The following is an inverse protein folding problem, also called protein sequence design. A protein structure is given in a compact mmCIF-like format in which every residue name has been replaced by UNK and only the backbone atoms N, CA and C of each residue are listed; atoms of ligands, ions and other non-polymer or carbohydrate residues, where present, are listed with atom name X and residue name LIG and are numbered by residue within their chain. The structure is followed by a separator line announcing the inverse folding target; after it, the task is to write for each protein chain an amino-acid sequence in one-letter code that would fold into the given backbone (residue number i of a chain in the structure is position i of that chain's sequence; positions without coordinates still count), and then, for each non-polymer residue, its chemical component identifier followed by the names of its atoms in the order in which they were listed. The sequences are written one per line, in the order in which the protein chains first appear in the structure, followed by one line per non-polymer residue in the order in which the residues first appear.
data_IF_470159714267
#
_entry.id   IF_470159714267
#
_cell.length_a   1.000
_cell.length_b   1.000
_cell.length_c   1.000
_cell.angle_alpha   90.00
_cell.angle_beta   90.00
_cell.angle_gamma   90.00
#
_symmetry.space_group_name_H-M   'P 1'
#
loop_
_entity.id
_entity.type
_entity.pdbx_description
1 polymer ?
#
# COMPACT_ATOMS: atom_id res chain seq x y z
N UNK A 1 -1.85 -76.16 3.09
CA UNK A 1 -0.43 -76.23 2.49
C UNK A 1 -0.39 -75.23 2.58
N UNK A 2 1.01 -74.45 3.14
CA UNK A 2 1.87 -73.54 2.64
C UNK A 2 1.34 -72.38 2.07
N UNK A 3 1.08 -71.18 2.32
CA UNK A 3 1.97 -70.32 3.01
C UNK A 3 2.66 -68.86 1.24
N UNK A 4 2.13 -67.73 1.86
CA UNK A 4 2.84 -66.52 1.41
C UNK A 4 3.31 -66.48 -0.14
N UNK A 5 2.49 -65.14 -0.48
CA UNK A 5 3.92 -63.81 -0.81
C UNK A 5 2.32 -62.42 -1.10
N UNK A 6 3.30 -61.09 -0.05
CA UNK A 6 3.01 -60.02 -0.66
C UNK A 6 2.03 -59.17 -1.45
N UNK A 7 1.33 -58.52 -0.50
CA UNK A 7 0.97 -57.02 -0.08
C UNK A 7 1.40 -55.70 -1.20
N UNK A 8 0.67 -54.69 -1.17
CA UNK A 8 0.08 -53.27 -1.89
C UNK A 8 -0.80 -54.17 -2.80
N UNK A 9 -2.38 -53.27 -2.39
CA UNK A 9 -2.72 -51.90 -2.51
C UNK A 9 -3.64 -51.23 -2.25
N UNK A 10 -3.77 -49.89 -1.46
CA UNK A 10 -5.01 -49.25 -1.52
C UNK A 10 -6.27 -49.83 -0.73
N UNK A 11 -6.75 -49.43 0.32
CA UNK A 11 -7.39 -49.26 1.51
C UNK A 11 -7.85 -47.47 0.82
N UNK A 12 -8.77 -47.27 -0.12
CA UNK A 12 -9.26 -45.97 0.06
C UNK A 12 -10.65 -46.08 0.79
N UNK A 13 -10.90 -45.30 1.79
CA UNK A 13 -12.09 -44.68 2.08
C UNK A 13 -11.95 -44.42 3.50
N UNK A 14 -11.84 -43.23 3.67
CA UNK A 14 -12.40 -42.45 5.01
C UNK A 14 -11.44 -41.36 5.51
N UNK A 15 -12.05 -40.10 4.71
CA UNK A 15 -11.52 -38.77 4.77
C UNK A 15 -12.28 -38.09 6.26
N UNK A 16 -12.38 -38.70 7.18
CA UNK A 16 -12.69 -37.93 8.47
C UNK A 16 -11.76 -38.66 9.46
N UNK A 17 -11.09 -39.08 9.07
CA UNK A 17 -9.73 -39.69 10.04
C UNK A 17 -8.91 -38.83 10.03
N UNK A 18 -8.14 -37.99 8.86
CA UNK A 18 -7.11 -36.91 8.50
C UNK A 18 -7.37 -35.78 9.02
N UNK A 19 -8.50 -35.34 9.82
CA UNK A 19 -8.46 -33.96 10.49
C UNK A 19 -8.60 -34.02 12.02
N UNK A 20 -8.23 -35.33 12.14
CA UNK A 20 -8.01 -35.72 13.75
C UNK A 20 -6.95 -36.18 14.07
N UNK A 21 -6.01 -36.39 13.43
CA UNK A 21 -4.34 -36.77 13.50
C UNK A 21 -3.45 -35.52 13.36
N UNK A 22 -3.60 -34.26 12.51
CA UNK A 22 -2.63 -33.49 12.62
C UNK A 22 -2.58 -32.32 13.50
N UNK A 23 -3.31 -32.47 14.51
CA UNK A 23 -3.56 -31.30 15.87
C UNK A 23 -2.09 -31.77 16.94
N UNK A 24 -1.58 -32.76 16.56
CA UNK A 24 -0.82 -32.93 18.28
C UNK A 24 0.96 -33.39 17.56
N UNK A 25 1.29 -33.67 16.65
CA UNK A 25 2.94 -34.00 16.29
C UNK A 25 4.07 -32.49 16.22
N UNK A 26 3.87 -31.54 15.48
CA UNK A 26 4.24 -30.74 15.05
C UNK A 26 5.15 -29.37 16.26
N UNK A 27 4.07 -29.38 17.44
CA UNK A 27 4.82 -28.19 18.29
C UNK A 27 6.65 -28.28 18.73
N UNK A 28 7.09 -29.44 18.64
CA UNK A 28 8.68 -29.50 19.16
C UNK A 28 9.89 -29.15 18.24
N UNK A 29 9.33 -29.06 16.98
CA UNK A 29 10.22 -28.77 15.44
C UNK A 29 9.92 -26.96 15.45
N UNK A 30 9.55 -26.30 16.11
CA UNK A 30 9.47 -25.20 15.92
C UNK A 30 10.19 -24.29 16.92
N UNK A 31 11.05 -24.55 18.12
CA UNK A 31 11.64 -24.00 18.76
C UNK A 31 13.19 -24.25 18.45
N UNK A 32 13.62 -24.36 17.54
CA UNK A 32 14.66 -24.53 17.26
C UNK A 32 15.21 -23.34 16.02
N UNK A 33 14.90 -21.88 15.84
CA UNK A 33 16.02 -20.89 14.96
C UNK A 33 16.18 -20.24 16.22
N UNK A 34 17.62 -20.83 16.56
CA UNK A 34 18.34 -19.54 16.97
C UNK A 34 18.24 -18.04 16.27
N UNK A 35 18.45 -16.74 17.13
CA UNK A 35 19.14 -15.80 17.17
C UNK A 35 20.03 -15.54 15.84
N UNK A 36 19.47 -14.26 14.88
CA UNK A 36 20.15 -13.95 13.77
C UNK A 36 19.12 -13.45 12.73
N UNK A 37 18.47 -12.11 12.90
CA UNK A 37 17.62 -10.86 11.68
C UNK A 37 17.18 -11.62 10.55
N UNK A 38 15.72 -10.67 11.15
CA UNK A 38 14.86 -10.37 10.41
C UNK A 38 14.26 -11.04 8.60
N UNK A 39 13.98 -12.12 9.26
CA UNK A 39 12.79 -13.28 7.95
C UNK A 39 11.87 -13.96 8.97
N UNK A 40 11.00 -13.57 8.93
CA UNK A 40 9.55 -14.10 9.14
C UNK A 40 9.68 -15.09 8.25
N UNK A 41 8.98 -16.59 9.22
CA UNK A 41 8.88 -17.81 8.55
C UNK A 41 8.11 -17.56 8.18
N UNK A 42 7.76 -17.81 6.66
CA UNK A 42 5.92 -18.00 5.63
C UNK A 42 5.32 -19.20 6.79
N UNK A 43 5.62 -19.44 7.09
CA UNK A 43 5.03 -20.51 7.71
C UNK A 43 3.98 -20.40 9.15
N UNK A 44 4.91 -19.96 9.75
CA UNK A 44 4.44 -18.83 11.19
C UNK A 44 3.16 -18.23 10.84
N UNK A 45 3.50 -17.03 9.76
CA UNK A 45 2.76 -16.23 9.01
C UNK A 45 1.02 -16.90 8.47
N UNK A 46 1.54 -17.97 7.56
CA UNK A 46 0.41 -19.20 7.08
C UNK A 46 -0.32 -19.80 8.78
N UNK A 47 0.06 -20.34 9.45
CA UNK A 47 -0.34 -20.95 10.63
C UNK A 47 -1.17 -19.65 11.02
N UNK A 48 -0.55 -18.66 11.77
CA UNK A 48 -1.59 -17.30 12.24
C UNK A 48 -2.81 -17.06 11.47
N UNK A 49 -2.34 -17.24 10.05
CA UNK A 49 -3.63 -16.61 9.79
C UNK A 49 -4.46 -17.92 9.30
N UNK A 50 -4.45 -19.17 8.96
CA UNK A 50 -5.09 -20.30 9.43
C UNK A 50 -5.85 -20.39 10.81
N UNK A 51 -5.21 -20.07 11.62
CA UNK A 51 -6.11 -19.90 13.52
C UNK A 51 -6.82 -18.76 13.73
N UNK A 52 -6.49 -17.74 12.79
CA UNK A 52 -7.69 -16.15 12.69
C UNK A 52 -8.78 -16.53 11.89
N UNK A 53 -8.42 -17.16 10.89
CA UNK A 53 -9.46 -17.93 9.87
C UNK A 53 -10.42 -18.64 10.77
N UNK A 54 -10.24 -19.51 11.62
CA UNK A 54 -10.97 -20.70 11.68
C UNK A 54 -11.04 -20.75 13.45
N UNK A 55 -11.20 -18.75 13.46
CA UNK A 55 -11.54 -18.26 14.51
C UNK A 55 -11.09 -18.45 15.93
N UNK A 56 -9.71 -19.00 16.11
CA UNK A 56 -9.17 -19.68 17.16
C UNK A 56 -8.32 -18.32 18.18
N UNK A 57 -9.25 -17.39 18.56
CA UNK A 57 -8.34 -16.34 18.51
C UNK A 57 -7.20 -16.17 19.92
N UNK A 58 -7.80 -17.44 20.84
CA UNK A 58 -7.12 -17.71 22.14
C UNK A 58 -5.90 -17.96 21.73
N UNK A 59 -5.94 -19.30 20.87
CA UNK A 59 -4.58 -19.90 20.46
C UNK A 59 -4.07 -18.69 20.27
N UNK A 60 -4.31 -18.01 19.02
CA UNK A 60 -3.71 -16.48 18.38
C UNK A 60 -3.14 -15.74 19.70
N UNK A 61 -3.76 -15.68 20.52
CA UNK A 61 -3.62 -14.35 21.93
C UNK A 61 -2.10 -15.52 22.72
N UNK A 62 -2.42 -16.63 22.85
CA UNK A 62 -1.68 -17.62 23.69
C UNK A 62 -0.14 -17.74 22.88
N UNK A 63 -0.24 -18.30 21.64
CA UNK A 63 0.92 -18.23 20.46
C UNK A 63 1.99 -17.03 20.69
N UNK A 64 1.04 -15.75 20.03
CA UNK A 64 1.91 -14.38 20.24
C UNK A 64 2.23 -14.01 22.11
N UNK A 65 1.73 -14.32 22.58
CA UNK A 65 2.39 -14.48 24.19
C UNK A 65 3.82 -14.74 24.30
N UNK A 66 3.96 -15.67 23.70
CA UNK A 66 5.64 -16.87 23.45
C UNK A 66 6.84 -15.97 22.76
N UNK A 67 6.06 -14.59 21.93
CA UNK A 67 7.16 -14.14 21.17
C UNK A 67 7.60 -12.53 21.58
N UNK A 68 8.92 -12.24 21.31
CA UNK A 68 8.69 -10.91 21.71
C UNK A 68 7.98 -9.48 20.82
N UNK A 69 7.98 -8.49 21.54
CA UNK A 69 6.33 -7.77 21.34
C UNK A 69 7.06 -6.98 19.23
N UNK A 70 8.59 -7.20 19.40
CA UNK A 70 8.30 -6.62 17.72
C UNK A 70 7.75 -7.91 16.77
N UNK A 71 8.25 -9.50 17.59
CA UNK A 71 7.73 -10.32 16.36
C UNK A 71 6.45 -10.15 16.29
N UNK A 72 5.98 -9.89 17.76
CA UNK A 72 4.45 -10.59 17.72
C UNK A 72 3.78 -9.39 16.62
N UNK A 73 3.89 -8.31 17.04
CA UNK A 73 3.46 -7.39 15.76
C UNK A 73 3.49 -7.54 14.50
N UNK A 74 4.74 -7.81 14.27
CA UNK A 74 5.42 -8.06 13.06
C UNK A 74 4.36 -9.34 12.02
N UNK A 75 4.54 -10.64 13.18
CA UNK A 75 3.19 -11.63 12.42
C UNK A 75 2.11 -11.66 12.35
N UNK A 76 1.23 -10.21 13.55
CA UNK A 76 0.08 -10.06 13.67
C UNK A 76 -0.25 -9.20 11.98
N UNK A 77 0.41 -8.35 11.68
CA UNK A 77 0.84 -7.67 10.50
C UNK A 77 0.76 -8.46 9.49
N UNK A 78 1.55 -9.69 8.98
CA UNK A 78 1.94 -9.73 8.18
C UNK A 78 0.76 -11.02 7.90
N UNK A 79 0.26 -11.69 8.98
CA UNK A 79 -1.08 -12.93 8.52
C UNK A 79 -2.07 -11.95 8.22
N UNK A 80 -2.43 -10.75 8.87
CA UNK A 80 -3.49 -9.59 8.34
C UNK A 80 -3.30 -9.27 7.24
N UNK A 81 -1.91 -9.03 6.80
CA UNK A 81 -2.06 -8.94 5.03
C UNK A 81 -2.00 -10.10 4.52
N UNK A 82 -1.42 -10.96 4.99
CA UNK A 82 -2.05 -12.60 4.08
C UNK A 82 -3.55 -12.47 3.79
N UNK A 83 -4.46 -12.26 4.90
CA UNK A 83 -6.24 -12.17 4.88
C UNK A 83 -6.30 -11.40 4.08
N UNK A 84 -5.53 -10.10 3.99
CA UNK A 84 -6.10 -9.06 3.15
C UNK A 84 -6.26 -9.63 1.60
N UNK A 85 -5.23 -10.17 1.35
CA UNK A 85 -4.46 -10.71 0.08
C UNK A 85 -5.55 -11.72 -0.44
N UNK A 86 -5.73 -12.58 -0.03
CA UNK A 86 -6.81 -13.84 0.27
C UNK A 86 -8.51 -13.28 -0.36
N UNK A 87 -8.16 -11.75 0.25
CA UNK A 87 -9.70 -11.64 0.25
C UNK A 87 -10.59 -11.77 1.11
N UNK A 88 -10.31 -12.41 2.11
CA UNK A 88 -11.03 -12.97 3.32
C UNK A 88 -12.26 -12.37 3.72
N UNK A 89 -13.14 -12.73 3.84
CA UNK A 89 -14.53 -11.96 4.40
C UNK A 89 -14.91 -12.06 5.78
N UNK A 90 -14.34 -11.14 7.35
CA UNK A 90 -14.33 -11.84 8.01
C UNK A 90 -16.42 -11.81 9.17
N UNK A 91 -16.06 -13.36 9.68
CA UNK A 91 -17.33 -13.18 10.34
C UNK A 91 -17.79 -12.17 11.45
N UNK A 92 -19.46 -12.55 11.62
CA UNK A 92 -19.12 -11.92 12.95
C UNK A 92 -18.58 -11.61 14.02
N UNK A 93 -17.79 -12.76 14.50
CA UNK A 93 -17.58 -13.05 15.67
C UNK A 93 -15.68 -12.35 15.59
N UNK A 94 -14.69 -12.75 14.28
CA UNK A 94 -13.85 -12.43 13.40
C UNK A 94 -14.31 -10.89 13.47
N UNK A 95 -15.06 -10.20 13.25
CA UNK A 95 -15.35 -8.59 13.44
C UNK A 95 -14.98 -8.10 14.87
N UNK A 96 -16.03 -8.52 15.82
CA UNK A 96 -15.22 -8.61 17.01
C UNK A 96 -14.01 -7.79 17.49
N UNK A 97 -13.06 -9.03 17.27
CA UNK A 97 -11.97 -9.07 17.54
C UNK A 97 -11.07 -8.21 16.83
N UNK A 98 -11.47 -8.12 15.34
CA UNK A 98 -10.82 -7.09 14.67
C UNK A 98 -10.84 -5.71 15.16
N UNK A 99 -11.92 -5.49 15.00
CA UNK A 99 -12.23 -4.20 16.39
C UNK A 99 -11.63 -4.03 17.34
N UNK A 100 -11.12 -4.63 18.21
CA UNK A 100 -10.47 -4.89 19.04
C UNK A 100 -8.88 -4.53 18.61
N UNK A 101 -8.69 -4.83 17.93
CA UNK A 101 -7.15 -4.78 16.85
C UNK A 101 -7.04 -3.59 16.58
N UNK A 102 -7.96 -2.91 15.54
CA UNK A 102 -8.02 -1.80 15.25
C UNK A 102 -8.14 -0.78 16.49
N UNK A 103 -8.90 -1.04 17.17
CA UNK A 103 -8.53 0.00 18.21
C UNK A 103 -7.14 -0.10 18.83
N UNK A 104 -6.11 -0.90 18.75
CA UNK A 104 -4.57 -0.80 19.53
C UNK A 104 -4.25 0.40 19.17
N UNK A 105 -2.83 0.66 19.56
CA UNK A 105 -1.37 1.24 19.47
C UNK A 105 -0.51 0.32 19.28
N UNK A 106 0.32 0.20 17.74
CA UNK A 106 1.54 -0.76 17.97
C UNK A 106 1.98 0.14 18.95
N UNK A 107 3.43 -0.37 19.19
CA UNK A 107 4.38 -0.31 20.48
C UNK A 107 5.56 0.04 19.50
N UNK A 108 5.60 -1.15 18.98
CA UNK A 108 7.07 -1.08 17.92
C UNK A 108 7.42 0.45 16.96
N UNK A 109 8.07 1.14 17.07
CA UNK A 109 8.61 2.25 16.44
C UNK A 109 9.63 2.52 15.55
N UNK A 110 9.54 2.53 14.21
CA UNK A 110 10.37 3.28 13.18
C UNK A 110 10.85 4.37 13.64
N UNK A 111 12.11 4.97 13.71
CA UNK A 111 12.30 6.68 13.51
C UNK A 111 13.25 6.87 12.14
N UNK A 112 12.56 7.25 11.73
CA UNK A 112 13.47 8.31 10.22
C UNK A 112 13.40 10.22 10.79
N UNK A 113 14.38 10.01 10.12
CA UNK A 113 15.32 11.25 10.03
C UNK A 113 14.21 11.60 8.56
N UNK A 114 13.65 13.03 8.82
CA UNK A 114 13.29 13.95 7.75
C UNK A 114 13.19 14.93 7.71
N UNK A 115 14.02 15.78 6.72
CA UNK A 115 13.72 17.43 6.76
C UNK A 115 14.54 17.83 7.80
N UNK A 116 15.56 17.00 8.76
CA UNK A 116 16.24 17.16 10.49
C UNK A 116 14.87 17.45 11.39
N UNK A 117 14.12 16.47 10.98
CA UNK A 117 13.03 16.35 12.17
C UNK A 117 12.94 14.90 12.06
N UNK A 118 12.84 14.21 13.42
CA UNK A 118 12.66 12.64 14.05
C UNK A 118 11.31 12.58 13.70
N UNK A 119 10.76 11.68 12.75
CA UNK A 119 9.37 11.34 12.54
C UNK A 119 9.63 9.75 13.09
N UNK A 120 8.36 9.49 13.59
CA UNK A 120 7.84 7.91 14.79
C UNK A 120 6.90 7.48 13.93
N UNK A 121 7.04 6.81 13.24
CA UNK A 121 6.02 5.78 12.77
C UNK A 121 6.07 4.48 13.14
N UNK A 122 4.69 3.94 13.49
CA UNK A 122 4.85 2.44 14.06
C UNK A 122 5.64 1.56 12.49
N UNK A 123 6.55 0.75 13.53
CA UNK A 123 7.14 -0.38 12.66
C UNK A 123 5.98 -1.23 11.86
N UNK A 124 4.95 -1.65 12.57
CA UNK A 124 4.10 -2.53 11.86
C UNK A 124 2.74 -2.08 12.34
N UNK A 125 1.96 -1.53 11.05
CA UNK A 125 0.58 -0.43 11.35
C UNK A 125 -0.05 -2.15 11.29
N UNK A 126 -0.47 -3.25 12.09
CA UNK A 126 -1.39 -4.23 12.03
C UNK A 126 -2.81 -3.35 12.66
N UNK A 127 -3.21 -2.46 13.42
CA UNK A 127 -4.45 -1.86 13.57
C UNK A 127 -4.83 -1.19 12.20
N UNK A 128 -3.83 -1.24 11.28
CA UNK A 128 -4.72 -0.48 9.47
C UNK A 128 -4.94 -1.53 9.26
N UNK A 129 -4.16 -2.64 9.01
CA UNK A 129 -4.36 -3.90 8.28
C UNK A 129 -5.55 -4.57 9.04
N UNK A 130 -6.29 -4.41 10.39
CA UNK A 130 -7.46 -5.12 10.85
C UNK A 130 -8.04 -4.19 10.29
N UNK A 131 -8.32 -2.98 10.29
CA UNK A 131 -9.55 -1.99 9.75
C UNK A 131 -9.87 -2.21 8.74
N UNK A 132 -8.63 -2.41 7.18
CA UNK A 132 -8.85 -3.23 5.84
C UNK A 132 -9.79 -4.17 5.70
N UNK A 133 -9.23 -5.16 6.53
CA UNK A 133 -10.23 -6.47 6.45
C UNK A 133 -11.26 -6.37 6.50
N UNK A 134 -11.69 -5.36 8.20
CA UNK A 134 -13.27 -5.44 8.40
C UNK A 134 -13.82 -4.48 6.74
N UNK A 135 -13.71 -3.26 6.53
CA UNK A 135 -13.71 -3.00 5.58
C UNK A 135 -14.04 -3.02 4.04
N UNK A 136 -12.73 -4.47 3.91
CA UNK A 136 -12.88 -4.73 2.34
C UNK A 136 -14.31 -5.09 1.44
N UNK A 137 -14.92 -5.71 2.74
CA UNK A 137 -16.08 -6.08 1.35
C UNK A 137 -16.99 -5.26 0.76
N UNK A 138 -17.29 -4.01 2.00
CA UNK A 138 -18.29 -3.11 1.58
C UNK A 138 -17.28 -2.09 0.94
N UNK A 139 -16.19 -1.42 0.88
CA UNK A 139 -14.88 -0.93 -0.18
C UNK A 139 -15.31 -2.38 -0.96
N UNK A 140 -14.96 -3.20 -1.29
CA UNK A 140 -14.88 -3.74 -2.63
C UNK A 140 -16.42 -3.95 -3.34
N UNK A 141 -17.47 -3.35 -2.60
CA UNK A 141 -18.59 -3.49 -3.19
C UNK A 141 -19.26 -2.25 -3.78
N UNK A 142 -18.71 -1.27 -2.73
CA UNK A 142 -19.02 0.12 -3.47
C UNK A 142 -17.80 0.68 -4.33
N UNK A 143 -16.46 0.05 -4.70
CA UNK A 143 -15.81 0.01 -5.80
C UNK A 143 -16.35 -0.65 -6.85
N UNK A 144 -16.92 -1.90 -6.95
CA UNK A 144 -17.76 -1.88 -8.15
C UNK A 144 -19.29 -1.14 -8.14
N UNK A 145 -20.06 -0.77 -7.67
CA UNK A 145 -21.27 0.12 -7.74
C UNK A 145 -20.29 1.20 -8.43
N UNK A 146 -19.41 1.87 -7.74
CA UNK A 146 -18.79 3.18 -8.58
C UNK A 146 -18.49 2.96 -9.92
N UNK A 147 -17.83 1.36 -9.79
CA UNK A 147 -17.56 1.33 -11.15
C UNK A 147 -18.85 1.38 -12.50
N UNK A 148 -19.91 0.89 -11.96
CA UNK A 148 -21.14 1.10 -12.84
C UNK A 148 -21.22 2.17 -13.06
N UNK A 149 -21.57 2.76 -12.26
CA UNK A 149 -21.90 3.93 -12.32
C UNK A 149 -21.32 5.07 -12.86
N UNK A 150 -20.04 5.09 -12.95
CA UNK A 150 -18.72 6.03 -13.96
C UNK A 150 -18.85 5.57 -15.62
N UNK A 151 -19.07 3.97 -15.62
CA UNK A 151 -19.45 3.41 -16.71
C UNK A 151 -20.75 3.68 -17.64
N UNK A 152 -21.86 4.58 -16.73
CA UNK A 152 -23.31 4.34 -17.18
C UNK A 152 -23.19 5.64 -17.05
N UNK A 153 -22.11 6.65 -16.61
CA UNK A 153 -22.48 7.80 -16.71
C UNK A 153 -22.98 8.90 -15.84
N UNK A 154 -23.65 7.95 -15.13
CA UNK A 154 -24.79 8.73 -13.95
C UNK A 154 -23.83 8.77 -12.05
N UNK A 155 -22.62 8.73 -11.87
CA UNK A 155 -22.07 8.99 -10.98
C UNK A 155 -22.40 10.25 -10.32
N UNK A 156 -22.45 10.46 -8.79
CA UNK A 156 -22.87 10.98 -8.15
C UNK A 156 -21.39 11.53 -7.22
N UNK A 157 -20.39 12.48 -8.12
CA UNK A 157 -19.47 13.06 -7.52
C UNK A 157 -19.63 14.08 -5.55
N UNK A 158 -20.27 14.65 -5.89
CA UNK A 158 -20.73 15.66 -4.91
C UNK A 158 -21.31 14.64 -3.88
N UNK A 159 -22.03 13.56 -3.83
CA UNK A 159 -22.22 12.20 -2.53
C UNK A 159 -20.44 12.18 -2.24
N UNK A 160 -19.66 11.81 -3.11
CA UNK A 160 -18.19 11.41 -2.29
C UNK A 160 -17.75 12.64 -1.89
N UNK A 161 -17.48 13.83 -2.96
CA UNK A 161 -16.70 15.27 -2.79
C UNK A 161 -17.22 16.51 -1.57
N UNK A 162 -18.01 15.79 -0.69
CA UNK A 162 -18.94 17.07 -0.15
C UNK A 162 -17.53 16.47 1.55
N UNK A 163 -17.14 17.71 2.11
CA UNK A 163 -16.86 18.49 3.20
C UNK A 163 -17.03 17.74 4.67
N UNK A 164 -18.43 17.47 4.32
CA UNK A 164 -19.49 16.79 5.84
C UNK A 164 -19.52 15.16 5.40
N UNK A 165 -19.06 14.85 4.57
CA UNK A 165 -18.75 13.33 4.30
C UNK A 165 -17.92 12.66 5.32
N UNK A 166 -18.54 12.23 6.51
CA UNK A 166 -17.62 11.01 7.33
C UNK A 166 -16.62 9.88 6.82
N UNK A 167 -17.33 9.80 5.71
CA UNK A 167 -16.94 8.54 4.93
C UNK A 167 -15.87 8.82 3.38
N UNK A 168 -15.64 10.43 3.57
CA UNK A 168 -14.90 10.75 2.53
C UNK A 168 -13.60 10.22 1.62
N UNK A 169 -12.55 9.74 2.91
CA UNK A 169 -11.23 9.29 2.77
C UNK A 169 -11.60 8.08 2.28
N UNK A 170 -12.65 7.38 2.52
CA UNK A 170 -12.74 5.68 2.52
C UNK A 170 -13.62 5.49 1.02
N UNK A 171 -14.20 6.63 0.79
CA UNK A 171 -15.00 6.60 -0.50
C UNK A 171 -13.97 7.12 -1.50
N UNK A 172 -13.15 7.84 -1.48
CA UNK A 172 -11.97 8.24 -2.29
C UNK A 172 -11.32 6.80 -2.58
N UNK A 173 -10.97 6.47 -2.04
CA UNK A 173 -9.97 5.34 -2.20
C UNK A 173 -10.82 4.55 -3.02
N UNK A 174 -12.28 4.10 -2.68
CA UNK A 174 -13.00 2.88 -3.51
C UNK A 174 -13.29 3.28 -5.12
N UNK A 175 -13.03 4.73 -5.14
CA UNK A 175 -13.28 5.25 -6.20
C UNK A 175 -11.87 5.42 -6.78
N UNK A 176 -11.06 5.53 -6.29
CA UNK A 176 -10.10 4.84 -7.14
C UNK A 176 -9.65 3.76 -7.38
N UNK A 177 -10.02 2.45 -6.87
CA UNK A 177 -10.12 1.32 -7.19
C UNK A 177 -10.96 1.13 -8.18
N UNK A 178 -12.22 1.75 -8.30
CA UNK A 178 -12.89 2.02 -9.64
C UNK A 178 -12.79 2.43 -10.96
N UNK A 179 -12.11 3.88 -11.00
CA UNK A 179 -11.12 4.51 -11.85
C UNK A 179 -10.36 3.35 -12.67
N UNK A 180 -9.56 2.41 -11.94
CA UNK A 180 -8.28 1.59 -12.26
C UNK A 180 -9.14 0.64 -13.48
N UNK A 181 -10.49 0.37 -13.47
CA UNK A 181 -10.93 -0.94 -14.06
C UNK A 181 -12.01 0.09 -15.14
N UNK A 182 -11.59 1.91 -15.33
CA UNK A 182 -12.49 1.99 -16.54
C UNK A 182 -11.70 2.30 -17.49
N UNK A 183 -12.15 2.21 -19.09
CA UNK A 183 -11.79 2.72 -20.52
C UNK A 183 -10.69 4.29 -20.27
N UNK A 184 -9.92 4.43 -20.99
CA UNK A 184 -8.55 5.23 -21.28
C UNK A 184 -9.71 6.48 -21.44
N UNK A 185 -10.30 6.55 -22.36
CA UNK A 185 -11.43 6.94 -23.28
C UNK A 185 -12.39 7.71 -22.49
N UNK A 186 -13.04 7.00 -21.33
CA UNK A 186 -14.20 7.61 -20.58
C UNK A 186 -13.32 8.25 -19.34
N UNK A 187 -12.37 7.28 -18.56
CA UNK A 187 -11.21 8.22 -17.95
C UNK A 187 -11.12 9.93 -18.21
N UNK A 188 -10.74 9.70 -19.45
CA UNK A 188 -10.33 11.31 -20.07
C UNK A 188 -11.74 12.06 -19.85
N UNK A 189 -12.56 11.79 -20.11
CA UNK A 189 -14.13 12.37 -20.67
C UNK A 189 -14.37 12.70 -18.93
N UNK A 190 -14.31 11.76 -18.54
CA UNK A 190 -14.55 11.88 -16.53
C UNK A 190 -13.57 12.90 -15.94
N UNK A 191 -12.58 12.89 -16.36
CA UNK A 191 -11.57 14.16 -15.59
C UNK A 191 -12.15 15.69 -15.85
N UNK A 192 -12.31 15.69 -17.10
CA UNK A 192 -12.32 16.59 -17.83
C UNK A 192 -13.70 17.39 -17.64
N UNK A 193 -14.93 16.18 -17.48
CA UNK A 193 -16.24 16.66 -16.64
C UNK A 193 -16.69 16.61 -15.50
N UNK A 194 -15.30 16.62 -14.66
CA UNK A 194 -15.66 16.97 -13.33
C UNK A 194 -15.94 18.93 -12.63
N UNK A 195 -17.14 18.70 -12.39
CA UNK A 195 -17.28 19.94 -11.55
C UNK A 195 -16.56 20.96 -10.74
N UNK A 196 -15.95 22.22 -11.17
CA UNK A 196 -15.15 22.94 -10.53
C UNK A 196 -15.29 22.95 -8.81
N UNK A 197 -16.55 22.60 -8.30
CA UNK A 197 -17.05 23.13 -7.34
C UNK A 197 -16.91 21.68 -5.98
N UNK A 198 -16.46 20.87 -6.87
CA UNK A 198 -16.03 19.45 -5.87
C UNK A 198 -15.13 19.76 -4.75
N UNK A 199 -15.39 19.31 -3.77
CA UNK A 199 -14.20 19.45 -2.39
C UNK A 199 -13.48 18.25 -2.27
N UNK A 200 -12.11 18.59 -3.10
CA UNK A 200 -10.49 17.94 -2.90
C UNK A 200 -9.85 18.39 -1.72
N UNK A 201 -9.74 17.30 -1.01
CA UNK A 201 -9.19 17.64 0.81
C UNK A 201 -7.66 17.20 0.83
N UNK A 202 -7.53 17.16 -0.71
CA UNK A 202 -5.84 16.28 -0.83
C UNK A 202 -5.91 16.02 -2.73
N UNK A 203 -4.20 15.88 -3.33
CA UNK A 203 -4.55 15.50 -4.75
C UNK A 203 -4.78 14.01 -4.90
N UNK A 204 -4.87 13.03 -4.01
CA UNK A 204 -5.21 11.55 -4.00
C UNK A 204 -5.57 11.06 -5.23
N UNK A 205 -7.46 11.70 -5.63
CA UNK A 205 -7.71 11.13 -6.83
C UNK A 205 -7.56 11.72 -7.97
N UNK A 206 -6.74 13.11 -8.02
CA UNK A 206 -6.38 13.92 -9.10
C UNK A 206 -5.14 12.92 -9.51
N UNK A 207 -4.27 12.43 -8.47
CA UNK A 207 -2.73 12.03 -9.31
C UNK A 207 -3.21 9.94 -9.61
N UNK A 208 -4.33 9.59 -8.65
CA UNK A 208 -4.62 8.60 -9.65
C UNK A 208 -5.27 8.71 -10.95
N UNK A 209 -5.93 9.69 -11.46
CA UNK A 209 -6.16 10.28 -12.80
C UNK A 209 -4.98 10.65 -13.68
N UNK A 210 -4.46 11.01 -12.88
CA UNK A 210 -2.57 11.05 -13.93
C UNK A 210 -2.15 10.09 -14.10
N UNK A 211 -2.08 9.06 -13.23
CA UNK A 211 -1.49 8.36 -13.44
C UNK A 211 -2.05 7.16 -14.13
N UNK A 212 -3.57 7.23 -14.21
CA UNK A 212 -4.22 5.93 -15.69
C UNK A 212 -4.43 7.12 -16.94
N UNK A 213 -4.72 7.98 -16.76
CA UNK A 213 -4.81 9.06 -18.07
C UNK A 213 -3.17 8.88 -18.75
N UNK A 214 -2.36 8.71 -17.98
CA UNK A 214 -0.92 8.95 -18.67
C UNK A 214 -0.64 10.19 -19.08
N UNK A 215 -0.89 11.25 -19.19
CA UNK A 215 -1.03 12.44 -19.97
C UNK A 215 0.00 13.52 -19.63
N UNK A 216 1.29 14.08 -20.56
CA UNK A 216 2.05 14.45 -19.96
C UNK A 216 1.29 16.19 -19.41
N UNK A 217 0.50 16.70 -20.23
CA UNK A 217 -0.40 17.71 -20.03
C UNK A 217 -0.95 17.47 -18.39
N UNK A 218 -1.76 16.66 -18.33
CA UNK A 218 -2.74 16.17 -16.78
C UNK A 218 -1.26 16.26 -15.34
N UNK A 219 -0.36 15.65 -15.81
CA UNK A 219 0.99 15.66 -15.11
C UNK A 219 1.16 17.09 -14.53
N UNK A 220 1.77 17.21 -15.76
CA UNK A 220 1.82 19.14 -15.16
C UNK A 220 0.52 20.19 -14.93
N UNK A 221 -0.95 19.87 -14.83
CA UNK A 221 -1.45 20.39 -14.12
C UNK A 221 -2.20 19.58 -12.64
N UNK A 222 -1.51 18.29 -12.37
CA UNK A 222 -1.64 18.27 -10.95
C UNK A 222 0.05 18.39 -10.32
N UNK A 223 0.74 19.15 -11.28
CA UNK A 223 2.02 19.40 -10.04
C UNK A 223 2.06 20.99 -9.60
N UNK A 224 1.13 21.47 -10.17
CA UNK A 224 0.93 22.89 -10.03
C UNK A 224 -0.06 23.09 -8.95
N UNK A 225 -0.93 22.12 -7.88
CA UNK A 225 -1.70 22.07 -7.04
C UNK A 225 -1.09 21.97 -6.12
N UNK A 226 -1.80 22.44 -5.05
CA UNK A 226 -1.05 22.67 -3.44
C UNK A 226 -0.05 21.48 -3.28
N UNK A 227 1.06 21.51 -2.46
CA UNK A 227 1.92 20.30 -2.07
C UNK A 227 1.05 19.68 -1.34
N UNK A 228 0.99 17.99 -1.45
CA UNK A 228 0.75 16.83 -0.43
C UNK A 228 1.67 16.14 -0.32
N UNK A 229 1.43 14.72 0.11
CA UNK A 229 2.28 13.36 0.11
C UNK A 229 1.86 13.09 -1.61
N UNK A 230 0.69 12.91 -1.91
CA UNK A 230 0.10 12.52 -3.19
C UNK A 230 0.71 12.96 -4.54
N UNK A 231 1.36 14.58 -4.05
CA UNK A 231 1.46 15.04 -5.18
C UNK A 231 3.45 14.62 -5.32
N UNK A 232 4.36 14.57 -3.95
CA UNK A 232 5.72 13.63 -4.06
C UNK A 232 5.68 12.74 -4.53
N UNK A 233 4.52 11.88 -4.25
CA UNK A 233 4.40 10.29 -4.74
C UNK A 233 4.25 10.12 -6.21
N UNK A 234 3.76 11.18 -6.60
CA UNK A 234 3.77 11.35 -8.27
C UNK A 234 4.82 11.91 -8.96
N UNK A 235 5.68 12.41 -8.25
CA UNK A 235 7.40 12.85 -8.63
C UNK A 235 7.46 11.47 -8.44
N UNK A 236 8.05 10.49 -7.82
CA UNK A 236 8.13 9.22 -7.57
C UNK A 236 7.74 8.63 -8.41
N UNK A 237 6.33 8.21 -9.17
CA UNK A 237 6.21 6.97 -9.34
C UNK A 237 6.67 7.77 -11.51
N UNK A 238 6.41 9.44 -11.72
CA UNK A 238 6.90 9.55 -13.09
C UNK A 238 8.33 9.34 -13.14
N UNK A 239 9.24 9.42 -12.35
CA UNK A 239 10.74 9.06 -12.48
C UNK A 239 10.70 7.90 -12.93
N UNK A 240 10.04 6.50 -12.12
CA UNK A 240 10.22 5.77 -12.24
C UNK A 240 9.75 4.56 -13.03
N UNK A 241 8.37 5.11 -13.96
CA UNK A 241 7.58 4.72 -15.00
C UNK A 241 7.64 5.51 -15.98
N UNK A 242 8.16 6.52 -17.01
CA UNK A 242 7.86 7.19 -17.41
C UNK A 242 9.28 7.24 -18.14
N UNK A 243 9.17 7.15 -19.77
CA UNK A 243 10.65 6.96 -20.19
C UNK A 243 11.32 8.53 -20.27
N UNK A 244 12.95 8.54 -19.68
CA UNK A 244 13.67 9.61 -18.63
C UNK A 244 13.82 11.06 -19.80
N UNK A 245 13.54 10.75 -20.79
CA UNK A 245 13.17 12.16 -21.67
C UNK A 245 11.57 12.71 -21.31
N UNK A 246 10.47 12.12 -21.15
CA UNK A 246 9.32 12.68 -20.95
C UNK A 246 9.05 12.81 -19.88
N UNK A 247 9.79 12.27 -18.64
CA UNK A 247 10.28 12.10 -17.09
C UNK A 247 11.08 13.35 -16.74
N UNK A 248 12.31 13.55 -17.05
CA UNK A 248 12.94 15.09 -17.36
C UNK A 248 11.92 16.32 -17.52
N UNK A 249 11.26 16.03 -18.83
CA UNK A 249 10.21 17.15 -19.34
C UNK A 249 9.10 17.59 -18.39
N UNK A 250 8.68 16.63 -17.86
CA UNK A 250 7.47 16.61 -16.84
C UNK A 250 7.47 17.14 -15.24
N UNK A 251 8.92 16.60 -15.28
CA UNK A 251 9.85 17.00 -13.69
C UNK A 251 10.36 18.30 -13.61
N UNK A 252 10.55 18.62 -14.67
CA UNK A 252 11.14 20.23 -15.30
C UNK A 252 9.66 21.20 -14.61
N UNK A 253 8.45 20.82 -14.83
CA UNK A 253 7.40 21.34 -14.66
C UNK A 253 6.80 22.39 -13.45
N UNK A 254 7.05 20.78 -12.94
CA UNK A 254 7.10 20.90 -11.34
C UNK A 254 7.75 22.11 -10.57
N UNK A 255 9.05 22.65 -11.04
CA UNK A 255 9.74 23.33 -10.65
C UNK A 255 8.83 24.99 -10.10
N UNK A 256 8.18 25.10 -11.05
CA UNK A 256 7.08 26.10 -11.08
C UNK A 256 6.46 26.14 -10.03
N UNK A 257 5.83 25.18 -9.15
CA UNK A 257 5.36 25.33 -8.04
C UNK A 257 6.83 25.76 -6.77
N UNK A 258 6.35 26.41 -6.01
CA UNK A 258 7.75 26.29 -5.15
C UNK A 258 7.65 25.58 -4.28
N UNK A 259 6.52 24.98 -3.53
CA UNK A 259 6.21 24.07 -2.26
C UNK A 259 7.60 22.89 -2.68
N UNK A 260 6.79 22.24 -3.93
CA UNK A 260 7.35 21.51 -4.69
C UNK A 260 9.23 20.95 -5.09
N UNK A 261 9.55 22.23 -4.98
CA UNK A 261 10.94 22.61 -6.43
C UNK A 261 12.08 21.40 -5.15
N UNK A 262 12.21 21.96 -4.08
CA UNK A 262 12.93 20.89 -3.75
C UNK A 262 12.76 19.32 -3.95
N UNK A 263 11.93 18.54 -3.56
CA UNK A 263 11.46 17.04 -3.97
C UNK A 263 11.27 17.37 -6.10
N UNK A 264 11.28 17.61 -6.18
CA UNK A 264 11.56 18.08 -8.00
C UNK A 264 12.77 17.59 -8.50
N UNK A 265 13.45 18.78 -7.73
CA UNK A 265 15.30 18.69 -8.05
C UNK A 265 15.83 17.77 -7.28
N UNK A 266 15.30 16.87 -6.09
CA UNK A 266 15.91 15.85 -5.69
C UNK A 266 15.14 14.50 -6.88
N UNK A 267 13.97 14.42 -7.52
CA UNK A 267 13.93 13.74 -8.57
C UNK A 267 14.32 13.31 -10.13
N UNK A 268 14.80 14.82 -10.02
CA UNK A 268 15.79 14.91 -11.22
C UNK A 268 16.90 14.89 -10.57
N UNK A 269 17.49 14.84 -10.02
CA UNK A 269 18.65 14.17 -9.50
C UNK A 269 19.02 13.01 -9.18
N UNK A 270 17.90 12.16 -8.49
CA UNK A 270 17.98 10.12 -8.33
C UNK A 270 17.53 10.06 -9.76
N UNK A 271 17.25 10.88 -11.01
CA UNK A 271 16.65 10.41 -12.40
C UNK A 271 18.36 10.46 -13.23
N UNK A 272 19.29 11.61 -12.84
CA UNK A 272 20.37 11.87 -13.55
C UNK A 272 21.55 11.05 -12.95
N UNK A 273 21.59 9.65 -11.94
CA UNK A 273 21.73 8.86 -11.69
C UNK A 273 22.29 7.84 -13.10
N UNK A 274 21.20 7.66 -13.66
CA UNK A 274 21.09 6.95 -14.98
C UNK A 274 20.60 7.28 -16.38
N UNK A 275 20.89 8.59 -15.93
CA UNK A 275 19.69 9.90 -17.08
C UNK A 275 20.85 10.70 -17.40
N UNK A 276 21.85 10.83 -17.85
CA UNK A 276 23.06 11.74 -18.27
C UNK A 276 22.30 13.43 -18.59
N UNK A 277 21.18 13.11 -19.34
CA UNK A 277 20.81 14.62 -19.56
C UNK A 277 20.08 15.20 -18.03
N UNK A 278 19.54 14.46 -17.48
CA UNK A 278 19.12 15.00 -15.87
C UNK A 278 20.41 15.53 -15.45
N UNK A 279 21.03 14.74 -15.24
CA UNK A 279 22.24 15.07 -14.06
C UNK A 279 23.01 16.51 -14.88
N UNK A 280 23.02 16.58 -16.16
CA UNK A 280 23.33 17.54 -16.99
C UNK A 280 22.64 18.89 -16.88
N UNK A 281 21.61 19.00 -16.78
CA UNK A 281 20.56 20.01 -16.44
C UNK A 281 20.48 20.46 -14.81
N UNK A 282 20.57 19.31 -13.84
CA UNK A 282 21.23 19.81 -12.52
C UNK A 282 22.38 20.40 -12.32
N UNK A 283 23.41 20.71 -12.83
CA UNK A 283 24.53 21.23 -13.05
C UNK A 283 24.50 22.92 -13.43
N UNK A 284 23.71 22.31 -14.87
CA UNK A 284 22.87 23.86 -14.77
C UNK A 284 22.71 24.56 -14.50
N UNK A 285 21.59 24.50 -13.30
CA UNK A 285 20.78 25.06 -12.71
C UNK A 285 21.27 25.20 -11.43
N UNK A 286 22.46 24.48 -10.74
CA UNK A 286 23.42 25.06 -9.56
C UNK A 286 24.25 25.84 -10.02
N UNK A 287 24.93 26.11 -11.68
CA UNK A 287 25.41 27.06 -11.75
C UNK A 287 25.08 28.43 -12.27
N UNK A 288 24.09 28.92 -12.61
CA UNK A 288 23.61 29.16 -13.40
C UNK A 288 21.82 29.86 -12.86
N UNK A 289 21.66 29.17 -11.89
CA UNK A 289 20.04 29.77 -12.17
C UNK A 289 19.90 30.35 -9.91
N UNK A 290 18.91 30.67 -9.76
CA UNK A 290 18.32 31.53 -8.51
C UNK A 290 18.66 30.15 -7.53
N UNK A 291 18.06 29.28 -7.93
CA UNK A 291 18.07 28.13 -6.86
C UNK A 291 19.26 27.39 -6.84
N UNK A 292 20.40 27.80 -7.18
CA UNK A 292 21.98 27.31 -6.87
C UNK A 292 22.06 26.83 -5.54
N UNK A 293 21.58 27.28 -4.56
CA UNK A 293 22.29 26.41 -3.07
C UNK A 293 21.43 25.67 -2.49
N UNK A 294 19.66 25.32 -3.60
CA UNK A 294 19.01 24.14 -3.07
C UNK A 294 19.22 23.22 -4.13
N UNK A 295 19.61 23.79 -5.23
CA UNK A 295 20.31 22.40 -5.76
C UNK A 295 21.44 22.03 -5.34
N UNK A 296 22.56 22.69 -4.53
CA UNK A 296 23.85 21.65 -3.99
C UNK A 296 23.62 21.37 -3.27
N UNK A 297 22.05 21.63 -2.01
CA UNK A 297 21.65 20.83 -1.04
C UNK A 297 21.46 19.41 -1.66
N UNK A 298 20.39 19.13 -2.58
CA UNK A 298 19.82 18.11 -3.33
C UNK A 298 21.23 17.23 -3.74
N UNK A 299 22.16 18.10 -4.62
CA UNK A 299 22.83 17.36 -5.07
C UNK A 299 23.95 16.35 -4.00
N UNK A 300 24.43 17.06 -2.94
CA UNK A 300 24.91 16.28 -1.75
C UNK A 300 24.14 15.64 -0.89
N UNK A 301 23.24 15.79 -0.55
CA UNK A 301 22.51 14.54 -0.11
C UNK A 301 22.47 13.32 -1.12
N UNK A 302 21.77 13.02 -2.36
CA UNK A 302 22.54 12.31 -3.29
C UNK A 302 23.34 11.68 -3.23
N UNK A 303 24.60 12.14 -3.16
CA UNK A 303 26.03 11.49 -2.52
C UNK A 303 25.96 10.77 -1.67
N UNK A 304 25.63 10.86 -0.47
CA UNK A 304 25.08 10.23 0.70
C UNK A 304 24.68 8.95 0.73
N UNK A 305 23.98 8.63 -0.16
CA UNK A 305 22.87 7.36 -0.51
C UNK A 305 23.61 6.27 -1.15
#
# INVERSE_FOLDING_TARGET
MKSKLFVLTRILNNKACLKALFSVVWLPALLSANAGESAISPQLTQYLSEQIETEQFASVEDFLSQHSPELQEQLVYSSLALLNEQQHVPSRKSKDWLMGLAAQQPKVRSVNVMDGFEVVKPKFDYPAQARKLLYNRRSAQRAQDYQHRLLEGNFNWGSVFNPNNPELFAQQSDLILALRELPAQQLVTTWYGLDDNLYFPDNQVATAFAKQINSPSLHVQILALPIDQNSIDLLEWLRTTQEPDSALSILESGLKNRELRYYTYWHIGALGASYPPAAKFLLDKYRNSSDSELVGIVMQELQSL
#
